data_IF_728183534084
#
_entry.id   IF_728183534084
#
_cell.length_a   1.000
_cell.length_b   1.000
_cell.length_c   1.000
_cell.angle_alpha   90.00
_cell.angle_beta   90.00
_cell.angle_gamma   90.00
#
_symmetry.space_group_name_H-M   'P 1'
#
loop_
_entity.id
_entity.type
_entity.pdbx_description
1 polymer ?
#
# COMPACT_ATOMS: atom_id res chain seq x y z
N UNK A 1 0.48 1.58 -25.69
CA UNK A 1 -0.75 1.08 -25.16
C UNK A 1 -2.22 1.66 -25.41
N UNK A 2 -3.09 1.38 -26.12
CA UNK A 2 -4.20 1.50 -26.59
C UNK A 2 -5.05 2.36 -24.98
N UNK A 3 -4.88 3.24 -25.02
CA UNK A 3 -5.58 3.74 -23.13
C UNK A 3 -7.13 3.38 -23.72
N UNK A 4 -7.52 2.28 -22.78
CA UNK A 4 -8.71 1.65 -23.03
C UNK A 4 -10.06 2.84 -22.62
N UNK A 5 -10.67 3.07 -23.14
CA UNK A 5 -12.22 3.93 -22.97
C UNK A 5 -12.71 3.25 -21.57
N UNK A 6 -12.18 2.43 -20.94
CA UNK A 6 -13.03 1.85 -19.68
C UNK A 6 -12.51 2.61 -18.36
N UNK A 7 -13.43 2.81 -17.59
CA UNK A 7 -13.13 3.14 -16.19
C UNK A 7 -11.77 3.08 -15.66
N UNK A 8 -10.94 3.43 -14.94
CA UNK A 8 -9.85 2.78 -14.60
C UNK A 8 -9.88 3.21 -12.71
N UNK A 9 -10.03 2.11 -11.96
CA UNK A 9 -9.58 2.24 -10.72
C UNK A 9 -8.23 2.25 -10.12
N UNK A 10 -7.79 2.92 -9.52
CA UNK A 10 -6.64 3.16 -9.05
C UNK A 10 -6.09 2.96 -7.44
N UNK A 11 -5.29 1.73 -7.22
CA UNK A 11 -5.45 1.65 -5.89
C UNK A 11 -4.33 2.23 -4.66
N UNK A 12 -4.32 2.75 -3.93
CA UNK A 12 -3.49 3.64 -3.12
C UNK A 12 -3.04 2.54 -1.79
N UNK A 13 -1.63 2.54 -1.61
CA UNK A 13 -1.38 1.46 -0.02
C UNK A 13 -0.18 2.87 0.13
N UNK A 14 0.57 3.67 -0.60
CA UNK A 14 1.26 4.36 0.05
C UNK A 14 1.08 5.76 -0.02
N UNK A 15 2.03 6.75 -0.21
CA UNK A 15 1.40 8.18 -0.98
C UNK A 15 0.16 8.68 -1.30
N UNK A 16 -0.62 7.84 -2.03
CA UNK A 16 -2.05 8.02 -2.31
C UNK A 16 -3.33 8.09 -1.47
N UNK A 17 -2.91 7.37 -0.20
CA UNK A 17 -3.83 7.43 0.29
C UNK A 17 -3.82 8.91 1.11
N UNK A 18 -2.74 9.93 1.08
CA UNK A 18 -2.86 11.14 1.62
C UNK A 18 -2.61 12.39 0.53
N UNK A 19 -2.05 11.97 -0.69
CA UNK A 19 -1.82 12.72 -1.53
C UNK A 19 -2.52 12.01 -3.47
N UNK A 20 -3.99 11.71 -3.06
CA UNK A 20 -4.68 11.74 -4.29
C UNK A 20 -4.33 11.71 -5.41
N UNK A 21 -4.88 10.71 -6.86
CA UNK A 21 -4.53 11.28 -7.99
C UNK A 21 -5.04 12.21 -8.42
N UNK A 22 -5.17 13.21 -9.56
CA UNK A 22 -6.06 14.15 -10.00
C UNK A 22 -7.18 13.32 -10.62
N UNK A 23 -8.39 14.02 -10.58
CA UNK A 23 -9.22 14.00 -11.48
C UNK A 23 -9.95 12.73 -10.56
N UNK A 24 -9.61 11.89 -9.82
CA UNK A 24 -10.39 11.01 -8.86
C UNK A 24 -11.43 11.49 -8.28
N UNK A 25 -13.07 11.35 -8.58
CA UNK A 25 -14.30 11.04 -8.25
C UNK A 25 -15.02 10.98 -6.82
N UNK A 26 -14.98 9.14 -7.06
CA UNK A 26 -14.72 7.82 -5.68
C UNK A 26 -13.69 7.84 -5.40
N UNK A 27 -13.12 8.03 -3.98
CA UNK A 27 -12.57 7.13 -3.13
C UNK A 27 -12.87 5.77 -1.82
N UNK A 28 -12.70 4.85 -2.24
CA UNK A 28 -13.63 3.83 -1.67
C UNK A 28 -12.43 3.22 -0.68
N UNK A 29 -12.07 2.93 0.47
CA UNK A 29 -11.67 1.88 1.33
C UNK A 29 -11.99 1.08 0.86
N UNK A 30 -10.76 -0.45 1.69
CA UNK A 30 -11.12 -1.51 1.67
C UNK A 30 -9.35 -2.11 1.65
N UNK A 31 -9.71 -3.37 1.00
CA UNK A 31 -8.20 -3.97 0.87
C UNK A 31 -8.08 -5.21 0.02
N UNK A 32 -6.59 -5.03 -0.77
CA UNK A 32 -6.55 -6.79 -1.01
C UNK A 32 -5.81 -7.60 -0.33
N UNK A 33 -5.71 -9.26 -0.57
CA UNK A 33 -5.53 -10.28 -0.20
C UNK A 33 -4.11 -10.79 -0.37
N UNK A 34 -3.23 -11.36 -0.18
CA UNK A 34 -2.36 -11.55 -0.23
C UNK A 34 -1.12 -11.38 -0.68
N UNK A 35 -0.65 -9.69 0.24
CA UNK A 35 0.22 -8.68 0.40
C UNK A 35 0.36 -8.13 1.67
N UNK A 36 1.81 -7.96 1.83
CA UNK A 36 2.09 -7.20 3.27
C UNK A 36 2.77 -5.96 2.47
N UNK A 37 2.73 -4.74 3.04
CA UNK A 37 3.57 -3.55 2.97
C UNK A 37 4.13 -3.45 4.02
N UNK A 38 5.57 -3.07 2.71
CA UNK A 38 7.02 -2.57 3.90
C UNK A 38 7.93 -1.51 3.34
N UNK A 39 8.40 -1.05 4.31
CA UNK A 39 9.54 -0.05 3.84
C UNK A 39 10.76 -0.17 3.23
N UNK A 40 10.45 -0.97 2.45
CA UNK A 40 11.32 -1.86 1.71
C UNK A 40 12.14 -1.26 -0.07
N UNK A 41 11.26 -0.05 -0.14
CA UNK A 41 12.23 0.75 -1.44
C UNK A 41 12.97 1.68 -0.92
N UNK A 42 13.85 2.22 -1.14
CA UNK A 42 15.01 3.02 -1.14
C UNK A 42 13.95 4.16 -1.99
N UNK A 43 14.31 4.92 -1.76
CA UNK A 43 13.27 6.69 -2.41
C UNK A 43 14.61 7.41 -2.54
N UNK A 44 15.13 7.79 -3.54
CA UNK A 44 16.32 8.76 -4.06
C UNK A 44 15.89 10.31 -4.38
N UNK A 45 15.13 10.38 -4.86
CA UNK A 45 14.22 11.49 -5.89
C UNK A 45 12.98 12.59 -4.55
N UNK A 46 12.23 11.51 -3.65
CA UNK A 46 10.94 11.88 -2.97
C UNK A 46 11.61 12.26 -1.99
N UNK A 47 11.87 11.84 -1.02
CA UNK A 47 12.10 11.24 0.61
C UNK A 47 13.26 10.89 0.88
N UNK A 48 14.34 11.06 0.13
CA UNK A 48 15.98 11.30 0.55
C UNK A 48 16.47 11.40 -1.04
N UNK A 49 17.53 11.60 -1.06
CA UNK A 49 18.45 11.91 -1.99
C UNK A 49 19.43 10.73 -2.76
N UNK A 50 19.98 11.03 -4.16
CA UNK A 50 20.96 9.83 -4.17
C UNK A 50 21.92 9.38 -3.23
N UNK A 51 22.61 10.23 -2.57
CA UNK A 51 23.99 10.37 -1.28
C UNK A 51 23.14 9.77 -0.16
N UNK A 52 22.07 10.34 0.48
CA UNK A 52 20.99 9.52 1.26
C UNK A 52 19.52 9.34 0.96
N UNK A 53 19.90 8.17 0.46
CA UNK A 53 18.15 7.47 0.24
C UNK A 53 17.33 7.15 1.17
N UNK A 54 15.99 7.78 1.72
CA UNK A 54 14.94 7.30 2.08
C UNK A 54 14.16 5.84 1.70
N UNK A 55 13.20 5.52 2.64
CA UNK A 55 12.56 4.80 2.73
C UNK A 55 11.31 5.02 2.11
N UNK A 56 10.80 4.49 1.29
CA UNK A 56 9.10 4.43 1.13
C UNK A 56 8.60 2.88 1.00
N UNK A 57 7.09 3.14 0.92
CA UNK A 57 6.58 1.60 1.03
C UNK A 57 6.45 0.92 -0.24
N UNK A 58 6.92 -0.32 -0.88
CA UNK A 58 6.27 -1.26 -1.65
C UNK A 58 5.37 -1.86 -1.13
N UNK A 59 4.65 -3.22 -1.69
CA UNK A 59 4.29 -4.69 -1.48
C UNK A 59 5.01 -5.90 -2.19
N UNK A 60 4.65 -6.64 -1.04
CA UNK A 60 5.74 -8.21 -1.09
C UNK A 60 4.51 -9.08 -1.54
N UNK A 61 4.16 -9.54 -2.76
CA UNK A 61 3.44 -10.40 -2.43
C UNK A 61 3.89 -12.32 -2.07
N UNK A 62 2.34 -13.10 -1.44
CA UNK A 62 2.14 -14.11 -0.66
C UNK A 62 3.78 -15.65 -1.11
N UNK A 63 3.61 -14.94 -2.89
CA UNK A 63 4.36 -16.18 -3.10
C UNK A 63 5.92 -15.79 -3.03
N UNK A 64 6.36 -14.73 -3.33
CA UNK A 64 7.69 -14.22 -2.39
C UNK A 64 7.76 -14.63 -0.85
N UNK A 65 7.03 -14.38 -0.53
CA UNK A 65 7.32 -14.86 1.03
C UNK A 65 6.96 -16.00 1.42
N UNK A 66 6.80 -17.06 0.78
CA UNK A 66 6.71 -18.79 1.06
C UNK A 66 8.02 -19.21 0.52
N UNK A 67 8.57 -18.46 -0.24
CA UNK A 67 10.15 -18.74 -0.77
C UNK A 67 11.18 -17.88 -0.39
N UNK A 68 10.99 -17.28 0.56
CA UNK A 68 12.39 -16.37 1.27
C UNK A 68 11.99 -16.32 2.96
N UNK A 69 12.74 -17.13 3.83
CA UNK A 69 12.55 -17.18 5.22
C UNK A 69 13.09 -15.93 5.92
N UNK A 70 13.72 -15.06 5.38
CA UNK A 70 13.99 -13.70 5.63
C UNK A 70 12.13 -13.17 5.95
N UNK A 71 11.54 -12.99 4.77
CA UNK A 71 10.50 -12.48 4.92
C UNK A 71 9.31 -13.51 5.55
N UNK A 72 9.43 -14.81 5.52
CA UNK A 72 8.84 -15.14 6.79
C UNK A 72 8.84 -14.79 8.17
N UNK A 73 9.95 -14.83 8.80
CA UNK A 73 10.57 -14.54 10.13
C UNK A 73 9.51 -13.03 10.15
N UNK A 74 9.62 -11.78 9.36
CA UNK A 74 9.48 -10.91 9.21
C UNK A 74 7.47 -10.68 9.47
N UNK A 75 7.18 -11.40 8.83
CA UNK A 75 5.90 -11.69 8.23
C UNK A 75 5.30 -12.51 9.66
N UNK A 76 5.69 -13.26 9.96
CA UNK A 76 5.72 -14.16 11.50
C UNK A 76 5.84 -12.88 12.58
N UNK A 77 6.47 -12.05 12.39
CA UNK A 77 6.65 -11.21 13.80
C UNK A 77 5.24 -10.11 13.53
N UNK A 78 4.55 -9.67 12.35
CA UNK A 78 3.82 -8.61 12.55
C UNK A 78 2.33 -8.77 12.05
N UNK A 79 2.43 -9.82 10.97
CA UNK A 79 0.78 -9.85 10.11
C UNK A 79 0.08 -11.94 10.95
N UNK A 80 1.40 -12.23 11.17
CA UNK A 80 1.05 -13.87 11.60
C UNK A 80 1.14 -13.80 13.37
N UNK A 81 1.59 -12.88 14.07
CA UNK A 81 1.83 -12.61 15.45
C UNK A 81 1.61 -13.53 16.21
N UNK A 82 -0.14 -14.13 16.39
CA UNK A 82 -0.94 -14.52 17.18
C UNK A 82 -0.69 -16.38 16.56
N UNK A 83 0.13 -16.52 15.41
CA UNK A 83 0.46 -17.68 15.46
C UNK A 83 1.76 -18.05 15.31
N UNK A 84 2.90 -17.24 15.71
CA UNK A 84 4.15 -17.00 15.68
C UNK A 84 4.60 -18.45 16.50
N UNK A 85 4.28 -19.01 17.72
CA UNK A 85 4.33 -20.05 18.41
C UNK A 85 3.90 -21.44 17.92
N UNK A 86 2.86 -21.45 17.18
CA UNK A 86 1.96 -22.46 16.42
C UNK A 86 3.05 -23.36 15.59
N UNK A 87 3.74 -22.94 15.12
CA UNK A 87 4.96 -23.49 13.57
C UNK A 87 4.02 -23.03 12.75
N UNK A 88 3.84 -21.94 12.07
CA UNK A 88 3.48 -21.95 11.08
C UNK A 88 3.80 -22.54 9.55
N UNK A 89 3.33 -23.44 8.81
CA UNK A 89 3.95 -23.37 7.75
C UNK A 89 3.28 -22.63 6.56
N UNK A 90 4.22 -22.22 5.62
CA UNK A 90 3.99 -21.22 5.06
C UNK A 90 3.94 -21.97 3.59
N UNK A 91 3.79 -22.94 3.54
CA UNK A 91 3.01 -23.49 2.39
C UNK A 91 1.63 -23.76 1.95
N UNK A 92 1.18 -23.76 3.37
CA UNK A 92 0.05 -23.59 3.92
C UNK A 92 -1.27 -22.48 3.56
N UNK A 93 -0.15 -21.27 3.63
CA UNK A 93 -0.36 -20.22 3.43
C UNK A 93 -1.49 -19.97 2.42
N UNK A 94 -2.34 -19.29 2.37
CA UNK A 94 -3.38 -18.97 1.24
C UNK A 94 -3.10 -17.21 0.98
N UNK A 95 -3.51 -16.86 -0.19
CA UNK A 95 -3.81 -14.90 -0.08
C UNK A 95 -4.97 -14.56 0.88
N UNK A 96 -5.51 -15.51 1.84
CA UNK A 96 -6.28 -14.73 2.61
C UNK A 96 -6.07 -14.94 3.82
N UNK A 97 -4.71 -15.18 4.36
CA UNK A 97 -3.83 -15.49 5.77
C UNK A 97 -3.17 -13.82 5.63
N UNK A 98 -3.22 -13.43 4.44
CA UNK A 98 -2.24 -11.98 4.60
C UNK A 98 -3.49 -10.76 3.85
N UNK A 99 -3.58 -9.44 4.37
CA UNK A 99 -3.83 -8.52 3.81
C UNK A 99 -3.59 -6.89 4.24
N UNK A 100 -3.81 -5.70 2.91
CA UNK A 100 -3.52 -4.99 3.08
C UNK A 100 -4.59 -4.07 3.14
N UNK A 101 -4.52 -2.77 3.75
CA UNK A 101 -5.34 -1.76 3.66
C UNK A 101 -5.50 -1.09 3.11
N UNK A 102 -6.12 -0.17 2.19
CA UNK A 102 -5.72 1.10 0.71
C UNK A 102 -7.51 1.38 0.90
N UNK A 103 -7.13 2.59 -0.32
CA UNK A 103 -8.40 2.62 -1.04
C UNK A 103 -8.14 2.87 -2.71
N UNK A 104 -9.33 3.01 -3.41
CA UNK A 104 -9.15 2.57 -4.56
C UNK A 104 -10.05 3.96 -4.64
N UNK A 105 -9.10 4.46 -6.05
CA UNK A 105 -9.61 5.56 -6.76
C UNK A 105 -10.29 5.17 -8.23
N UNK A 106 -11.58 6.01 -8.32
CA UNK A 106 -12.34 5.71 -9.50
C UNK A 106 -12.09 7.04 -10.44
N UNK A 107 -11.29 6.86 -11.83
CA UNK A 107 -10.91 7.88 -12.65
C UNK A 107 -11.67 7.20 -13.58
N UNK A 108 -12.41 8.76 -14.07
CA UNK A 108 -13.08 8.73 -15.00
C UNK A 108 -12.78 8.42 -16.79
N UNK A 109 -13.12 7.72 -17.60
CA UNK A 109 -12.73 7.04 -18.34
C UNK A 109 -11.97 8.57 -19.79
N UNK A 110 -12.50 9.67 -19.26
CA UNK A 110 -12.27 10.66 -20.31
C UNK A 110 -10.99 10.89 -19.66
N UNK A 111 -10.42 11.02 -18.54
CA UNK A 111 -9.04 11.32 -17.19
C UNK A 111 -8.35 9.92 -17.58
N UNK A 112 -8.48 9.17 -17.62
CA UNK A 112 -7.76 7.72 -17.49
C UNK A 112 -6.51 8.02 -17.97
N UNK A 113 -6.58 8.37 -19.24
CA UNK A 113 -4.90 8.48 -20.30
C UNK A 113 -4.25 9.44 -19.20
N UNK A 114 -4.60 10.61 -18.98
CA UNK A 114 -3.78 11.77 -18.35
C UNK A 114 -3.48 11.20 -16.90
N UNK A 115 -4.10 10.69 -15.83
CA UNK A 115 -3.98 10.00 -14.49
C UNK A 115 -2.93 8.62 -14.80
N UNK A 116 -3.09 8.18 -16.14
CA UNK A 116 -1.73 6.96 -16.13
C UNK A 116 -0.58 7.69 -16.42
N UNK A 117 -0.57 8.45 -17.64
CA UNK A 117 0.68 9.32 -17.68
C UNK A 117 0.83 10.02 -16.37
N UNK A 118 0.23 10.75 -15.62
CA UNK A 118 1.00 11.36 -14.30
C UNK A 118 1.35 10.12 -13.18
N UNK A 119 0.26 9.02 -12.80
CA UNK A 119 1.41 7.69 -12.07
C UNK A 119 2.47 7.48 -12.56
N UNK A 120 2.66 7.28 -13.85
CA UNK A 120 3.84 6.89 -14.62
C UNK A 120 5.09 8.02 -14.44
N UNK A 121 4.73 8.99 -14.41
CA UNK A 121 5.78 9.61 -14.00
C UNK A 121 5.82 9.68 -12.46
N UNK A 122 4.93 9.16 -11.07
CA UNK A 122 5.26 9.27 -9.46
C UNK A 122 5.97 8.50 -9.46
N UNK A 123 5.68 7.35 -10.17
CA UNK A 123 6.06 5.79 -9.66
C UNK A 123 7.58 5.68 -10.29
N UNK A 124 8.21 6.63 -10.77
CA UNK A 124 9.15 6.14 -11.90
C UNK A 124 10.47 5.63 -11.07
N UNK A 125 10.92 5.23 -10.10
CA UNK A 125 12.15 4.73 -9.42
C UNK A 125 11.61 3.21 -9.85
N UNK A 126 11.50 2.19 -10.61
CA UNK A 126 11.22 0.93 -11.32
C UNK A 126 9.84 0.47 -10.34
N UNK A 127 8.81 1.03 -9.79
CA UNK A 127 7.54 0.64 -9.91
C UNK A 127 6.57 -0.21 -11.16
N UNK A 128 6.30 -0.52 -11.14
CA UNK A 128 5.42 -1.45 -12.21
C UNK A 128 4.35 -1.39 -12.02
N UNK A 129 2.69 -1.29 -12.90
CA UNK A 129 1.73 -1.71 -12.79
C UNK A 129 0.99 -3.10 -12.75
N UNK A 130 0.52 -3.38 -11.83
CA UNK A 130 0.02 -4.86 -12.04
C UNK A 130 -1.83 -4.64 -11.76
N UNK A 131 -2.68 -5.64 -12.40
CA UNK A 131 -3.84 -6.30 -11.39
C UNK A 131 -4.24 -6.37 -10.42
N UNK A 132 -4.89 -5.98 -9.49
CA UNK A 132 -5.42 -6.92 -7.99
C UNK A 132 -6.82 -6.41 -8.19
N UNK A 133 -7.58 -7.94 -7.62
CA UNK A 133 -8.86 -7.09 -6.87
C UNK A 133 -8.55 -7.29 -5.70
N UNK A 134 -9.31 -6.12 -5.82
CA UNK A 134 -9.86 -5.05 -4.54
C UNK A 134 -11.37 -5.34 -3.65
N UNK A 135 -10.69 -5.67 -2.46
CA UNK A 135 -12.40 -6.32 -1.72
C UNK A 135 -12.44 -4.50 -0.94
N UNK A 136 -13.95 -3.89 -1.40
CA UNK A 136 -14.27 -2.67 -1.23
C UNK A 136 -15.28 -3.10 0.07
N UNK A 137 -14.43 -1.54 1.27
CA UNK A 137 -15.69 -1.45 2.36
C UNK A 137 -16.05 -0.18 2.28
N UNK A 138 -17.49 -0.30 1.48
CA UNK A 138 -18.52 1.12 1.68
C UNK A 138 -18.75 1.66 3.27
N UNK A 139 -18.41 3.05 3.27
CA UNK A 139 -18.45 3.71 4.09
C UNK A 139 -20.18 4.11 4.35
N UNK A 140 -20.96 4.61 5.63
CA UNK A 140 -22.06 4.59 5.55
C UNK A 140 -22.52 5.92 4.71
N UNK A 141 -21.81 6.92 4.65
CA UNK A 141 -21.86 7.80 3.80
C UNK A 141 -22.14 7.16 1.99
N UNK A 142 -21.07 6.68 1.71
CA UNK A 142 -21.19 6.03 0.39
C UNK A 142 -22.42 4.96 0.32
N UNK A 143 -22.76 3.95 1.22
CA UNK A 143 -23.97 3.44 0.99
C UNK A 143 -25.26 4.39 0.57
N UNK A 144 -25.41 5.37 1.39
CA UNK A 144 -26.48 6.78 0.85
C UNK A 144 -26.30 7.30 -0.72
N UNK A 145 -25.15 6.78 -1.31
CA UNK A 145 -24.94 7.81 -2.17
C UNK A 145 -25.67 6.77 -3.47
N UNK A 146 -26.57 7.49 -4.62
CA UNK A 146 -27.04 6.82 -5.58
C UNK A 146 -26.37 7.05 -6.61
N UNK A 147 -25.29 7.91 -7.11
CA UNK A 147 -24.81 7.55 -8.25
C UNK A 147 -23.55 6.37 -8.04
N UNK A 148 -23.12 6.67 -6.77
CA UNK A 148 -21.89 5.54 -6.39
C UNK A 148 -22.57 4.31 -6.31
N UNK A 149 -23.75 3.88 -5.95
CA UNK A 149 -24.52 2.82 -5.98
C UNK A 149 -24.80 2.12 -7.40
N UNK A 150 -25.28 3.35 -8.72
CA UNK A 150 -25.06 3.19 -9.85
C UNK A 150 -24.55 2.56 -10.10
N UNK A 151 -23.13 2.91 -9.96
CA UNK A 151 -21.83 2.85 -10.78
C UNK A 151 -21.51 1.55 -10.02
N UNK A 152 -21.53 1.32 -8.89
CA UNK A 152 -21.38 0.24 -8.55
C UNK A 152 -22.03 -1.17 -8.97
N UNK A 153 -22.97 -1.06 -9.09
CA UNK A 153 -23.97 -2.03 -9.55
C UNK A 153 -23.73 -2.83 -10.42
N UNK A 154 -22.97 -2.45 -11.82
CA UNK A 154 -22.12 -2.58 -12.86
C UNK A 154 -20.83 -3.98 -12.45
N UNK A 155 -20.59 -4.05 -11.10
CA UNK A 155 -19.29 -3.97 -10.80
C UNK A 155 -19.70 -5.84 -10.11
N UNK A 156 -18.23 -6.61 -10.42
CA UNK A 156 -18.71 -8.08 -9.69
C UNK A 156 -18.71 -8.09 -8.37
N UNK A 157 -19.64 -8.92 -7.73
CA UNK A 157 -19.66 -9.08 -6.13
C UNK A 157 -18.62 -10.67 -6.10
N UNK A 158 -17.98 -10.82 -4.68
CA UNK A 158 -17.51 -11.97 -4.33
C UNK A 158 -18.99 -12.99 -3.93
N UNK A 159 -18.95 -14.20 -3.59
CA UNK A 159 -19.86 -15.35 -3.11
C UNK A 159 -20.47 -14.77 -2.47
N UNK A 160 -19.89 -14.10 -0.94
CA UNK A 160 -20.72 -13.15 0.02
C UNK A 160 -21.64 -12.18 -0.04
N UNK A 161 -21.35 -11.36 -1.07
CA UNK A 161 -21.86 -10.41 -1.74
C UNK A 161 -20.93 -9.18 -1.61
N UNK A 162 -19.65 -9.34 -1.37
CA UNK A 162 -18.89 -7.60 -1.02
C UNK A 162 -18.51 -7.46 -2.47
N UNK A 163 -18.10 -6.04 -3.21
CA UNK A 163 -17.67 -5.69 -4.10
C UNK A 163 -16.19 -6.40 -4.37
N UNK A 164 -16.10 -6.92 -5.44
CA UNK A 164 -14.86 -6.98 -6.08
C UNK A 164 -14.20 -6.18 -7.21
N UNK A 165 -13.55 -5.26 -6.85
CA UNK A 165 -12.92 -4.14 -8.03
C UNK A 165 -11.86 -4.58 -8.74
N UNK A 166 -11.41 -4.90 -9.80
CA UNK A 166 -10.57 -5.12 -10.59
C UNK A 166 -10.18 -3.57 -10.65
N UNK A 167 -8.74 -3.60 -10.05
CA UNK A 167 -7.76 -2.26 -10.24
C UNK A 167 -6.40 -2.47 -10.18
N UNK A 168 -5.57 -1.09 -10.51
CA UNK A 168 -4.33 -1.16 -11.35
C UNK A 168 -3.74 -0.60 -9.87
N UNK A 169 -2.79 -1.46 -9.00
CA UNK A 169 -1.78 -0.76 -8.23
C UNK A 169 0.02 -1.20 -9.00
N UNK A 170 0.66 0.23 -8.23
CA UNK A 170 2.35 0.13 -8.83
C UNK A 170 2.85 -0.64 -7.44
N UNK A 171 3.71 -1.39 -7.74
CA UNK A 171 4.35 -2.36 -7.04
C UNK A 171 6.26 -2.10 -7.62
N UNK A 172 7.05 -1.70 -6.69
CA UNK A 172 8.57 -1.77 -6.46
C UNK A 172 8.89 -3.45 -6.27
N UNK A 173 9.04 -3.85 -6.80
CA UNK A 173 9.15 -5.58 -7.15
C UNK A 173 10.27 -5.87 -6.75
N UNK A 174 10.38 -7.30 -6.06
CA UNK A 174 11.67 -7.96 -5.50
C UNK A 174 12.78 -7.46 -6.52
N UNK A 175 13.35 -7.68 -7.55
CA UNK A 175 14.06 -7.60 -8.50
C UNK A 175 14.17 -6.31 -8.97
N UNK A 176 13.39 -4.69 -8.43
CA UNK A 176 13.40 -3.37 -8.57
C UNK A 176 15.47 -3.22 -8.02
N UNK A 177 16.02 -2.28 -8.78
CA UNK A 177 17.21 -2.35 -8.24
C UNK A 177 17.24 -1.05 -6.88
N UNK A 178 15.51 -0.74 -6.26
CA UNK A 178 15.77 0.41 -5.84
C UNK A 178 14.84 -0.69 -4.04
N UNK A 179 14.46 -2.06 -4.83
CA UNK A 179 14.37 -2.74 -3.34
C UNK A 179 15.51 -3.12 -2.38
N UNK A 180 15.74 -2.75 -1.35
CA UNK A 180 16.10 -2.70 0.02
C UNK A 180 15.86 -3.92 1.15
N UNK A 181 14.97 -4.65 1.02
CA UNK A 181 14.41 -5.55 1.95
C UNK A 181 14.70 -6.71 1.77
N UNK A 182 15.19 -7.96 2.59
CA UNK A 182 14.38 -7.57 3.76
C UNK A 182 15.48 -6.62 4.58
N UNK A 183 14.77 -5.56 5.38
CA UNK A 183 15.61 -4.36 6.64
C UNK A 183 15.05 -4.88 7.85
N UNK A 184 15.64 -4.56 8.66
CA UNK A 184 15.69 -4.85 9.90
C UNK A 184 14.59 -3.33 10.32
N UNK A 185 13.94 -3.41 11.15
CA UNK A 185 12.87 -2.13 11.50
C UNK A 185 13.77 -0.79 12.02
N UNK A 186 14.68 -1.26 12.91
CA UNK A 186 15.58 -0.27 13.53
C UNK A 186 16.71 0.12 12.58
N UNK A 187 16.68 -0.44 11.46
CA UNK A 187 18.13 0.12 10.10
C UNK A 187 17.09 0.90 9.77
N UNK A 188 15.67 0.26 8.90
CA UNK A 188 14.75 1.29 8.69
C UNK A 188 14.49 2.60 9.21
N UNK A 189 13.95 2.47 10.25
CA UNK A 189 13.64 3.64 11.11
C UNK A 189 14.88 4.50 11.88
N UNK A 190 16.25 4.54 11.84
CA UNK A 190 16.87 5.18 12.09
C UNK A 190 17.02 5.91 10.32
N UNK A 191 16.56 5.71 9.03
CA UNK A 191 16.98 6.52 8.09
C UNK A 191 15.74 7.09 8.11
N UNK A 192 14.95 6.55 8.32
CA UNK A 192 13.29 7.42 8.28
C UNK A 192 13.51 8.65 9.39
N UNK A 193 14.09 8.12 10.70
CA UNK A 193 13.87 9.28 10.95
C UNK A 193 14.97 10.64 11.23
N UNK A 194 15.77 10.26 10.00
CA UNK A 194 17.00 11.61 9.29
C UNK A 194 16.85 12.10 7.99
N UNK A 195 15.83 11.18 7.21
CA UNK A 195 16.22 11.38 5.95
C UNK A 195 15.37 12.51 5.04
N UNK A 196 15.65 13.44 4.15
CA UNK A 196 14.92 14.36 3.85
C UNK A 196 15.17 14.07 2.45
N UNK A 197 13.93 14.66 1.52
CA UNK A 197 13.96 14.69 0.05
C UNK A 197 13.33 16.09 -0.46
N UNK A 198 13.55 16.25 -1.53
CA UNK A 198 12.51 16.83 -2.48
C UNK A 198 11.11 17.03 -1.88
N UNK A 199 10.15 15.94 -2.13
CA UNK A 199 9.01 15.74 -1.50
C UNK A 199 8.67 16.12 0.38
N UNK A 200 9.90 16.47 1.30
CA UNK A 200 9.93 16.93 2.48
C UNK A 200 10.33 15.53 3.25
N UNK A 201 10.61 15.46 4.73
CA UNK A 201 11.43 14.30 5.48
C UNK A 201 10.65 12.94 5.15
N UNK A 202 11.24 11.98 5.09
CA UNK A 202 10.99 10.75 5.36
C UNK A 202 9.81 10.55 6.73
N UNK A 203 10.14 10.90 7.70
CA UNK A 203 9.24 11.01 8.81
C UNK A 203 7.86 11.30 8.54
N UNK A 204 7.84 12.47 7.95
CA UNK A 204 6.68 12.98 7.41
C UNK A 204 5.61 11.93 6.26
N UNK A 205 6.41 11.27 5.86
CA UNK A 205 5.72 10.48 4.92
C UNK A 205 4.98 9.19 5.98
N UNK A 206 6.33 8.42 6.35
CA UNK A 206 5.66 7.45 7.42
C UNK A 206 4.27 7.89 8.27
N UNK A 207 4.83 8.86 8.85
CA UNK A 207 3.55 9.47 9.77
C UNK A 207 2.27 10.05 8.90
N UNK A 208 2.06 10.35 8.11
CA UNK A 208 0.63 10.80 7.25
C UNK A 208 0.71 9.12 6.90
N UNK A 209 1.16 8.33 6.63
CA UNK A 209 0.77 6.93 6.23
C UNK A 209 -0.13 6.41 7.05
N UNK A 210 0.56 6.03 8.20
CA UNK A 210 -0.25 5.67 9.46
C UNK A 210 -1.20 6.47 10.10
N UNK A 211 -1.61 7.91 9.78
CA UNK A 211 -2.26 8.63 10.17
C UNK A 211 -3.50 8.36 9.34
N UNK A 212 -3.17 8.41 7.64
CA UNK A 212 -4.72 8.26 6.53
C UNK A 212 -4.95 6.41 7.06
N UNK A 213 -4.38 5.55 7.16
CA UNK A 213 -4.92 4.09 7.38
C UNK A 213 -5.44 4.09 9.12
N UNK A 214 -5.30 4.75 9.90
CA UNK A 214 -6.03 4.98 10.78
C UNK A 214 -7.37 5.55 10.67
N UNK A 215 -7.85 6.22 10.17
CA UNK A 215 -8.85 7.15 9.42
C UNK A 215 -9.89 6.33 8.12
N UNK A 216 -8.96 5.20 7.44
CA UNK A 216 -9.84 4.65 6.55
C UNK A 216 -11.09 3.54 6.44
N UNK A 217 -10.73 3.30 8.35
CA UNK A 217 -12.22 2.22 8.63
C UNK A 217 -12.73 2.89 10.21
N UNK A 218 -13.61 3.63 10.23
CA UNK A 218 -14.32 3.81 11.33
C UNK A 218 -14.01 2.72 12.97
N UNK A 219 -14.24 1.53 12.55
CA UNK A 219 -13.83 0.46 13.41
C UNK A 219 -12.63 0.14 13.53
N UNK A 220 -11.66 0.97 12.87
CA UNK A 220 -9.81 0.60 13.40
C UNK A 220 -9.36 -0.52 12.81
N UNK A 221 -10.27 -1.51 11.47
CA UNK A 221 -10.09 -2.28 11.21
C UNK A 221 -8.70 -2.36 9.85
N UNK A 222 -8.17 -1.09 9.64
CA UNK A 222 -7.27 -0.78 8.98
C UNK A 222 -5.89 -0.46 9.46
N UNK A 223 -5.75 -1.61 10.82
CA UNK A 223 -4.58 -1.04 11.73
C UNK A 223 -2.96 -2.10 11.14
N UNK A 224 -2.46 -1.44 10.94
CA UNK A 224 -0.64 -2.09 10.88
C UNK A 224 0.23 -1.84 11.47
N UNK A 225 0.35 -3.34 12.19
CA UNK A 225 1.17 -3.16 13.26
C UNK A 225 2.91 -2.90 12.80
N UNK A 226 2.90 -3.89 11.53
CA UNK A 226 5.00 -2.72 10.93
C UNK A 226 4.73 -1.66 11.39
N UNK A 227 3.42 -0.62 10.69
CA UNK A 227 4.21 0.86 10.29
C UNK A 227 3.90 1.19 11.76
N UNK A 228 2.76 0.79 12.74
CA UNK A 228 2.92 1.14 14.33
C UNK A 228 4.13 1.01 14.86
N UNK A 229 4.81 0.05 14.66
CA UNK A 229 6.24 -0.30 15.28
C UNK A 229 7.24 0.60 14.90
N UNK A 230 7.43 0.89 13.42
CA UNK A 230 8.29 1.54 12.80
C UNK A 230 8.11 3.06 12.74
N UNK A 231 6.47 3.48 13.16
CA UNK A 231 6.80 5.42 13.62
C UNK A 231 6.80 4.94 15.14
N UNK A 232 7.02 4.00 15.83
CA UNK A 232 7.55 4.33 17.27
C UNK A 232 8.84 4.16 17.43
N UNK A 233 9.40 3.32 16.03
CA UNK A 233 10.90 3.32 16.37
C UNK A 233 11.99 4.82 15.78
N UNK A 234 11.15 5.02 14.70
CA UNK A 234 11.55 6.28 13.98
C UNK A 234 11.33 7.66 15.30
N UNK A 235 10.46 8.01 15.73
CA UNK A 235 10.48 8.73 16.63
C UNK A 235 11.03 9.23 18.40
N UNK A 236 11.92 7.40 18.16
CA UNK A 236 12.43 7.13 19.15
C UNK A 236 14.12 7.75 18.84
N UNK A 237 14.78 7.34 17.49
CA UNK A 237 15.96 7.62 16.51
C UNK A 237 16.19 9.19 16.91
N UNK A 238 15.06 10.28 16.04
CA UNK A 238 14.74 11.09 15.99
C UNK A 238 15.23 12.32 17.65
N UNK A 239 14.59 11.69 18.82
CA UNK A 239 15.10 12.00 20.47
C UNK A 239 16.21 12.09 19.95
N UNK A 240 16.91 11.43 20.06
CA UNK A 240 18.75 11.19 20.01
C UNK A 240 19.59 11.69 19.22
N UNK A 241 19.05 12.36 18.34
CA UNK A 241 19.80 13.22 17.52
C UNK A 241 19.61 14.82 17.96
#
# INVERSE_FOLDING_TARGET
MTYSEKPSWVLGYGSLLFKPPPHAVYRLPGHINGFVRRFWQSSSDHRGTPESPGRVVTLIDLKNIQQNEAFQKDVLKYELRDRAGSGVNFDELTVKDLSIWGCIYYIPPSKAKEVAEYLELREQDGYTAHEVDFNVRLLPDQEADPELLELMSTLNKDANGNYLIKSIVYIGTIDNASFVGPEDINDTASIISTNVGPSGPNLEYLSNLVTSLKTLDPNHNSNDYYLKELLKCSLKFQKKV
#
